data_IF_276707100675
#
_entry.id   IF_276707100675
#
_cell.length_a   1.000
_cell.length_b   1.000
_cell.length_c   1.000
_cell.angle_alpha   90.00
_cell.angle_beta   90.00
_cell.angle_gamma   90.00
#
_symmetry.space_group_name_H-M   'P 1'
#
loop_
_entity.id
_entity.type
_entity.pdbx_description
1 polymer ?
#
# COMPACT_ATOMS: atom_id res chain seq x y z
N UNK A 1 3.16 -49.07 -60.85
CA UNK A 1 3.54 -48.97 -59.38
C UNK A 1 4.29 -48.15 -58.69
N UNK A 2 3.89 -46.87 -58.28
CA UNK A 2 4.61 -46.11 -57.31
C UNK A 2 3.64 -45.88 -56.03
N UNK A 3 3.62 -46.18 -54.98
CA UNK A 3 3.05 -45.99 -53.48
C UNK A 3 3.67 -44.40 -53.32
N UNK A 4 2.99 -43.28 -53.16
CA UNK A 4 3.55 -42.24 -52.75
C UNK A 4 3.39 -42.33 -50.91
N UNK A 5 4.51 -42.87 -50.15
CA UNK A 5 4.71 -42.33 -48.39
C UNK A 5 4.71 -41.19 -48.17
N UNK A 6 3.44 -41.08 -47.37
CA UNK A 6 3.35 -39.71 -46.49
C UNK A 6 4.30 -39.84 -45.33
N UNK A 7 5.24 -39.11 -44.91
CA UNK A 7 5.81 -38.75 -44.05
C UNK A 7 5.22 -38.28 -43.02
N UNK A 8 4.49 -38.81 -41.82
CA UNK A 8 3.81 -38.11 -40.84
C UNK A 8 5.27 -37.40 -40.18
N UNK A 9 5.61 -35.90 -39.92
CA UNK A 9 6.82 -35.44 -39.03
C UNK A 9 5.72 -34.93 -37.66
N UNK A 10 6.37 -36.12 -36.65
CA UNK A 10 5.87 -35.99 -35.12
C UNK A 10 6.90 -34.51 -34.82
N UNK A 11 6.06 -33.32 -35.06
CA UNK A 11 6.58 -32.29 -34.12
C UNK A 11 6.85 -32.47 -32.50
N UNK A 12 8.11 -32.99 -32.29
CA UNK A 12 8.08 -33.46 -30.88
C UNK A 12 8.53 -31.57 -30.17
N UNK A 13 7.41 -30.67 -30.09
CA UNK A 13 7.41 -29.59 -29.34
C UNK A 13 8.27 -29.88 -27.93
N UNK A 14 9.54 -29.83 -28.19
CA UNK A 14 9.98 -29.44 -26.94
C UNK A 14 9.78 -28.61 -26.14
N UNK A 15 8.68 -28.02 -25.15
CA UNK A 15 8.20 -27.11 -24.27
C UNK A 15 9.77 -27.25 -22.89
N UNK A 16 10.27 -26.30 -23.70
CA UNK A 16 11.39 -25.31 -23.35
C UNK A 16 10.57 -24.62 -22.24
N UNK A 17 10.29 -24.98 -21.09
CA UNK A 17 10.17 -24.13 -19.94
C UNK A 17 10.55 -23.04 -19.67
N UNK A 18 10.19 -22.09 -20.15
CA UNK A 18 10.83 -21.15 -19.81
C UNK A 18 10.15 -20.94 -17.96
N UNK A 19 11.05 -21.37 -17.19
CA UNK A 19 10.53 -20.84 -15.99
C UNK A 19 10.73 -19.55 -16.18
N UNK A 20 9.84 -18.46 -15.46
CA UNK A 20 9.76 -17.75 -15.01
C UNK A 20 10.56 -17.10 -13.60
N UNK A 21 11.82 -16.70 -14.01
CA UNK A 21 12.81 -16.29 -12.60
C UNK A 21 11.83 -16.00 -11.95
N UNK A 22 11.44 -16.50 -10.85
CA UNK A 22 10.77 -16.57 -9.86
C UNK A 22 11.79 -15.76 -8.23
N UNK A 23 11.36 -14.67 -8.01
CA UNK A 23 11.93 -13.88 -6.86
C UNK A 23 10.91 -13.50 -5.94
N UNK A 24 10.71 -13.49 -4.85
CA UNK A 24 10.30 -13.62 -3.45
C UNK A 24 10.44 -13.41 -2.20
N UNK A 25 10.20 -12.01 -1.39
CA UNK A 25 10.91 -12.29 -0.26
C UNK A 25 11.78 -10.92 0.09
N UNK A 26 12.55 -10.74 0.94
CA UNK A 26 12.42 -12.15 2.46
C UNK A 26 11.53 -11.76 2.66
N UNK A 27 11.01 -12.69 3.76
CA UNK A 27 10.15 -13.05 4.36
C UNK A 27 10.77 -13.30 6.32
N UNK A 28 10.54 -12.35 6.90
CA UNK A 28 11.50 -12.35 8.17
C UNK A 28 10.01 -12.83 9.69
N UNK A 29 10.76 -13.82 10.30
CA UNK A 29 9.53 -14.86 11.52
C UNK A 29 10.53 -14.16 12.64
N UNK A 30 9.97 -14.13 13.73
CA UNK A 30 10.23 -14.94 14.74
C UNK A 30 10.50 -15.74 15.38
N UNK A 31 10.90 -16.86 15.85
CA UNK A 31 10.65 -18.10 16.24
C UNK A 31 11.85 -18.39 17.38
N UNK A 32 11.54 -19.24 18.29
CA UNK A 32 12.29 -19.48 19.41
C UNK A 32 13.46 -18.05 20.49
N UNK A 33 13.26 -17.11 19.87
CA UNK A 33 13.75 -15.97 20.21
C UNK A 33 14.87 -15.67 18.89
N UNK A 34 14.92 -16.34 17.68
CA UNK A 34 15.70 -16.47 16.76
C UNK A 34 14.71 -15.58 15.30
N UNK A 35 15.45 -14.84 14.68
CA UNK A 35 14.75 -14.46 13.50
C UNK A 35 15.57 -15.18 12.22
N UNK A 36 14.47 -15.23 11.18
CA UNK A 36 14.60 -16.16 10.15
C UNK A 36 14.34 -15.53 8.73
N UNK A 37 14.85 -15.64 8.02
CA UNK A 37 14.55 -15.22 6.34
C UNK A 37 14.47 -16.53 6.01
N UNK A 38 12.91 -16.50 5.34
CA UNK A 38 12.66 -17.07 3.94
C UNK A 38 12.55 -16.53 2.50
N UNK A 39 13.15 -17.03 2.05
CA UNK A 39 13.10 -16.36 0.01
C UNK A 39 12.89 -17.62 -1.02
N UNK A 40 12.41 -16.67 -2.23
CA UNK A 40 12.32 -17.82 -3.50
C UNK A 40 13.47 -16.76 -4.06
N UNK A 41 14.54 -17.61 -4.85
CA UNK A 41 15.71 -16.89 -5.55
C UNK A 41 15.61 -18.03 -6.52
N UNK A 42 15.33 -17.48 -8.18
CA UNK A 42 15.33 -18.26 -9.41
C UNK A 42 14.60 -19.26 -9.22
N UNK A 43 13.48 -19.07 -8.26
CA UNK A 43 12.43 -20.62 -8.22
C UNK A 43 13.03 -21.65 -6.93
N UNK A 44 14.33 -21.08 -6.51
CA UNK A 44 14.78 -21.83 -5.52
C UNK A 44 14.37 -21.03 -4.08
N UNK A 45 13.44 -21.74 -3.07
CA UNK A 45 13.49 -21.51 -1.74
C UNK A 45 14.16 -21.60 -0.84
N UNK A 46 14.72 -20.70 0.24
CA UNK A 46 15.88 -21.02 0.94
C UNK A 46 15.42 -20.30 2.33
N UNK A 47 15.66 -21.22 3.54
CA UNK A 47 15.31 -20.66 4.81
C UNK A 47 16.74 -20.64 5.70
N UNK A 48 17.25 -19.32 6.30
CA UNK A 48 18.39 -19.34 6.62
C UNK A 48 18.06 -18.05 8.30
N UNK A 49 18.94 -18.75 8.93
CA UNK A 49 19.06 -17.32 10.12
C UNK A 49 19.81 -15.87 10.06
N UNK A 50 18.78 -15.31 10.19
CA UNK A 50 19.43 -13.88 10.71
C UNK A 50 20.56 -13.00 11.43
N UNK A 51 21.69 -13.00 11.29
CA UNK A 51 22.48 -12.80 11.91
C UNK A 51 23.33 -11.24 11.67
N UNK A 52 22.75 -10.28 12.63
CA UNK A 52 23.08 -8.94 12.36
C UNK A 52 21.90 -7.74 11.77
N UNK A 53 20.83 -8.65 11.62
CA UNK A 53 19.56 -7.65 11.86
C UNK A 53 19.23 -6.99 10.66
N UNK A 54 20.07 -7.23 9.30
CA UNK A 54 19.66 -6.94 8.15
C UNK A 54 19.36 -8.04 7.39
N UNK A 55 18.80 -7.67 6.09
CA UNK A 55 17.57 -8.33 5.23
C UNK A 55 18.43 -8.26 3.67
N UNK A 56 18.31 -8.84 2.65
CA UNK A 56 18.26 -8.28 1.32
C UNK A 56 17.01 -8.38 0.86
N UNK A 57 16.82 -7.86 -0.45
CA UNK A 57 15.54 -7.66 -1.34
C UNK A 57 16.36 -7.81 -2.70
N UNK A 58 15.86 -8.64 -3.33
CA UNK A 58 16.23 -9.49 -4.59
C UNK A 58 15.28 -9.64 -5.46
N UNK A 59 15.92 -8.62 -6.73
CA UNK A 59 14.65 -8.80 -7.82
C UNK A 59 15.68 -9.76 -9.08
N UNK A 60 14.85 -9.82 -9.89
CA UNK A 60 15.46 -10.26 -11.10
C UNK A 60 16.52 -9.70 -11.95
N UNK A 61 16.34 -7.93 -11.68
CA UNK A 61 17.16 -7.30 -12.24
C UNK A 61 18.26 -7.03 -10.76
N UNK A 62 19.68 -7.11 -10.93
CA UNK A 62 20.19 -7.13 -9.52
C UNK A 62 20.72 -5.89 -9.29
N UNK A 63 20.40 -4.73 -10.25
CA UNK A 63 20.68 -3.09 -10.69
C UNK A 63 19.47 -2.58 -9.33
N UNK A 64 17.96 -3.25 -9.14
CA UNK A 64 17.01 -3.24 -7.74
C UNK A 64 17.41 -3.43 -6.82
N UNK A 65 18.05 -4.11 -6.54
CA UNK A 65 18.40 -5.08 -5.17
C UNK A 65 18.99 -3.96 -4.23
N UNK A 66 18.12 -3.67 -2.95
CA UNK A 66 18.60 -2.96 -1.56
C UNK A 66 18.55 -3.80 -0.37
N UNK A 67 19.59 -3.05 0.52
CA UNK A 67 19.34 -3.80 2.06
C UNK A 67 18.45 -2.85 2.57
N UNK A 68 17.98 -3.80 3.66
CA UNK A 68 17.16 -3.05 4.70
C UNK A 68 17.46 -3.71 6.25
N UNK A 69 17.67 -2.68 7.39
CA UNK A 69 17.75 -3.13 8.62
C UNK A 69 16.44 -3.28 9.06
N UNK A 70 16.38 -3.83 9.83
CA UNK A 70 15.10 -4.53 10.64
C UNK A 70 15.20 -3.21 12.04
N UNK A 71 13.80 -3.13 12.73
CA UNK A 71 13.61 -2.01 14.03
C UNK A 71 13.74 -2.81 14.79
N UNK A 72 14.18 -2.06 15.94
CA UNK A 72 14.77 -2.47 17.14
C UNK A 72 13.75 -3.19 17.99
N UNK A 73 12.06 -2.30 17.22
CA UNK A 73 11.12 -2.26 18.08
C UNK A 73 9.87 -1.61 17.17
N UNK A 74 8.80 -1.73 17.42
CA UNK A 74 7.51 -1.72 16.51
C UNK A 74 6.89 -0.55 17.85
N UNK A 75 6.12 0.40 17.23
CA UNK A 75 5.08 0.84 18.20
C UNK A 75 4.03 1.20 17.10
N UNK A 76 3.00 1.84 17.68
CA UNK A 76 1.68 2.41 16.87
C UNK A 76 2.30 3.86 16.39
N UNK A 77 1.76 4.10 15.58
CA UNK A 77 2.39 4.94 14.95
C UNK A 77 1.29 6.40 15.15
N UNK A 78 1.36 7.54 15.85
CA UNK A 78 0.56 8.64 16.15
C UNK A 78 -0.13 8.53 14.66
N UNK A 79 -1.13 8.95 15.10
CA UNK A 79 -1.81 9.78 13.72
C UNK A 79 -2.34 11.20 13.56
N UNK A 80 -2.16 12.03 14.69
CA UNK A 80 -2.11 13.51 14.45
C UNK A 80 -0.63 14.19 14.21
N UNK A 81 -0.43 15.16 12.93
CA UNK A 81 0.62 15.86 12.65
C UNK A 81 0.54 16.77 12.35
N UNK A 82 1.43 17.82 12.53
CA UNK A 82 1.41 19.09 12.26
C UNK A 82 1.42 19.05 10.49
N UNK A 83 0.80 20.28 9.93
CA UNK A 83 1.17 20.23 8.48
C UNK A 83 2.71 20.51 8.19
N UNK A 84 3.07 19.67 7.22
CA UNK A 84 4.39 19.78 6.93
C UNK A 84 4.36 20.54 5.51
N UNK A 85 6.28 21.42 5.68
CA UNK A 85 5.92 22.46 4.39
C UNK A 85 5.62 21.61 2.90
N UNK A 86 5.91 20.64 3.02
CA UNK A 86 5.80 19.83 1.81
C UNK A 86 5.74 18.42 2.15
N UNK A 87 4.57 17.79 1.22
CA UNK A 87 3.89 16.30 1.11
C UNK A 87 3.69 15.99 -0.25
N UNK A 88 3.99 14.28 -0.53
CA UNK A 88 3.97 13.79 -1.45
C UNK A 88 2.77 12.75 -1.10
N UNK A 89 1.92 12.19 -1.65
CA UNK A 89 0.67 11.75 -1.14
C UNK A 89 0.22 10.87 -2.75
N UNK A 90 0.10 9.49 -2.47
CA UNK A 90 -0.08 8.74 -3.34
C UNK A 90 -1.27 7.80 -2.54
N UNK A 91 -1.40 6.50 -3.06
CA UNK A 91 -2.57 5.44 -3.22
C UNK A 91 -2.28 4.38 -3.87
N UNK A 92 -2.78 3.57 -3.67
CA UNK A 92 -2.89 2.29 -4.68
C UNK A 92 -1.87 1.76 -5.11
N UNK A 93 -0.76 0.97 -4.62
CA UNK A 93 0.33 0.86 -5.42
C UNK A 93 0.07 -0.41 -5.62
N UNK A 94 -0.57 -1.31 -5.42
CA UNK A 94 -0.79 -2.42 -5.51
C UNK A 94 0.12 -3.31 -6.01
N UNK A 95 1.28 -3.70 -5.21
CA UNK A 95 2.62 -4.35 -5.77
C UNK A 95 3.05 -3.77 -7.54
N UNK A 96 2.86 -2.23 -7.71
CA UNK A 96 3.69 -2.00 -8.74
C UNK A 96 4.82 -0.86 -8.25
N UNK A 97 5.71 -1.95 -8.13
CA UNK A 97 6.96 -1.10 -7.70
C UNK A 97 7.80 -0.41 -8.57
N UNK A 98 7.99 -0.39 -9.57
CA UNK A 98 8.37 -0.06 -10.22
C UNK A 98 8.12 1.36 -10.94
N UNK A 99 6.71 1.73 -11.36
CA UNK A 99 5.91 2.61 -11.17
C UNK A 99 5.86 3.63 -9.85
N UNK A 100 6.15 3.32 -8.95
CA UNK A 100 6.04 3.40 -7.79
C UNK A 100 7.58 4.44 -7.14
N UNK A 101 8.47 3.37 -7.48
CA UNK A 101 9.92 4.11 -7.94
C UNK A 101 10.31 4.83 -8.73
N UNK A 102 9.69 5.31 -10.16
CA UNK A 102 10.13 5.48 -10.60
C UNK A 102 9.61 7.07 -10.71
N UNK A 103 8.36 7.19 -10.28
CA UNK A 103 7.47 7.59 -9.40
C UNK A 103 8.61 9.38 -8.21
N UNK A 104 8.51 8.23 -7.75
CA UNK A 104 9.59 9.26 -6.28
C UNK A 104 11.01 9.74 -6.51
N UNK A 105 11.43 9.19 -7.50
CA UNK A 105 12.91 9.36 -8.22
C UNK A 105 12.61 10.69 -8.91
N UNK A 106 11.72 10.50 -9.76
CA UNK A 106 11.06 11.96 -10.82
C UNK A 106 10.91 13.07 -9.97
N UNK A 107 10.75 13.26 -9.14
CA UNK A 107 9.95 13.64 -8.21
C UNK A 107 11.03 14.14 -7.11
N UNK A 108 12.23 13.57 -7.13
CA UNK A 108 13.63 13.88 -6.05
C UNK A 108 13.01 13.63 -4.59
N UNK A 109 11.81 13.01 -4.23
CA UNK A 109 11.52 12.10 -2.90
C UNK A 109 12.56 11.24 -2.41
N UNK A 110 13.32 10.43 -3.70
CA UNK A 110 14.24 9.49 -3.10
C UNK A 110 15.74 9.40 -4.19
N UNK A 111 16.46 9.17 -4.48
CA UNK A 111 17.68 8.54 -5.21
C UNK A 111 17.58 7.50 -5.81
N UNK A 112 18.45 7.24 -6.72
CA UNK A 112 18.11 5.38 -7.59
C UNK A 112 19.08 4.43 -6.38
N UNK A 113 19.52 4.80 -5.33
CA UNK A 113 19.80 3.78 -4.07
C UNK A 113 18.93 3.81 -3.25
N UNK A 114 17.46 4.33 -3.40
CA UNK A 114 16.76 4.61 -2.42
C UNK A 114 16.93 5.38 -1.16
N UNK A 115 17.75 6.13 -1.32
CA UNK A 115 18.14 7.06 -0.37
C UNK A 115 16.89 7.95 0.13
N UNK A 116 16.26 9.08 0.90
CA UNK A 116 15.72 9.68 1.36
C UNK A 116 16.23 10.73 0.58
N UNK A 117 15.55 12.16 -0.02
CA UNK A 117 15.57 13.13 -0.66
C UNK A 117 14.64 13.58 0.01
N UNK A 118 13.83 13.92 0.40
CA UNK A 118 12.83 15.12 0.57
C UNK A 118 12.75 15.94 1.96
N UNK A 119 13.79 15.67 2.72
CA UNK A 119 14.12 17.03 3.38
C UNK A 119 13.08 16.55 4.95
N UNK A 120 12.49 17.57 5.41
CA UNK A 120 11.33 17.37 6.51
C UNK A 120 10.26 17.55 5.66
N UNK A 121 10.29 16.68 4.16
CA UNK A 121 8.81 16.63 3.74
C UNK A 121 8.43 15.25 3.99
N UNK A 122 6.87 15.14 4.04
CA UNK A 122 6.61 13.71 4.26
C UNK A 122 5.92 13.06 3.12
N UNK A 123 5.92 11.74 3.07
CA UNK A 123 5.53 10.99 2.44
C UNK A 123 4.13 10.26 2.85
N UNK A 124 2.95 10.39 1.90
CA UNK A 124 1.63 9.97 2.50
C UNK A 124 1.49 8.70 1.59
N UNK A 125 1.31 7.99 2.08
CA UNK A 125 0.72 6.26 1.68
C UNK A 125 -1.06 6.15 1.83
N UNK A 126 -1.97 6.55 0.88
CA UNK A 126 -3.22 5.85 1.30
C UNK A 126 -3.73 4.39 1.17
N UNK A 127 -3.15 3.44 1.50
CA UNK A 127 -3.65 2.37 1.58
C UNK A 127 -3.16 1.51 0.31
N UNK A 128 -3.38 0.07 0.17
CA UNK A 128 -3.54 -0.52 -1.19
C UNK A 128 -2.08 -0.89 -0.93
N UNK A 129 -1.39 -1.66 -0.44
CA UNK A 129 0.29 -2.01 -0.62
C UNK A 129 -0.16 -3.49 -1.33
N UNK A 130 -0.89 -4.14 -0.70
CA UNK A 130 -1.13 -5.73 -1.36
C UNK A 130 -1.91 -5.68 -2.77
N UNK A 131 -2.20 -7.08 -2.96
CA UNK A 131 -2.65 -7.18 -4.37
C UNK A 131 -2.21 -6.82 -5.89
N UNK A 132 -2.80 -7.49 -6.67
CA UNK A 132 -2.54 -7.52 -7.93
C UNK A 132 -1.29 -7.61 -8.72
N UNK A 133 -0.42 -6.54 -8.35
CA UNK A 133 1.15 -6.58 -8.68
C UNK A 133 2.11 -7.64 -8.13
N UNK A 134 2.97 -7.77 -8.83
CA UNK A 134 4.30 -8.99 -8.44
C UNK A 134 4.98 -8.44 -7.88
N UNK A 135 5.15 -6.82 -6.70
CA UNK A 135 6.30 -6.60 -5.80
C UNK A 135 5.74 -6.12 -5.08
N UNK A 136 4.40 -6.64 -4.86
CA UNK A 136 4.01 -6.00 -3.27
C UNK A 136 5.18 -6.16 -1.89
N UNK A 137 5.87 -7.45 -2.13
CA UNK A 137 6.31 -7.90 -0.88
C UNK A 137 7.79 -6.85 -0.52
N UNK A 138 8.20 -6.41 -1.70
CA UNK A 138 9.47 -5.69 -2.71
C UNK A 138 9.32 -4.35 -2.48
N UNK A 139 7.40 -3.90 -2.05
CA UNK A 139 7.38 -2.21 -1.91
C UNK A 139 7.27 -1.55 -0.62
N UNK A 140 6.70 -3.01 0.42
CA UNK A 140 6.27 -2.61 1.70
C UNK A 140 8.32 -2.80 2.08
N UNK A 141 8.98 -3.40 1.93
CA UNK A 141 10.25 -3.28 2.01
C UNK A 141 10.87 -2.26 1.82
N UNK A 142 10.87 -0.99 0.45
CA UNK A 142 11.40 -0.36 0.59
C UNK A 142 10.61 1.14 1.62
N UNK A 143 9.39 1.34 1.83
CA UNK A 143 8.69 1.74 2.43
C UNK A 143 9.12 1.85 3.66
N UNK A 144 8.80 0.71 4.42
CA UNK A 144 10.19 0.12 5.52
C UNK A 144 11.18 0.93 6.17
N UNK A 145 11.90 0.58 4.67
CA UNK A 145 13.40 1.28 4.71
C UNK A 145 13.31 2.90 4.72
N UNK A 146 12.55 3.42 4.35
CA UNK A 146 11.92 5.56 3.51
C UNK A 146 11.48 5.65 5.31
N UNK A 147 10.58 4.82 5.97
CA UNK A 147 10.22 5.54 7.39
C UNK A 147 11.20 5.89 8.34
N UNK A 148 12.65 4.56 8.56
CA UNK A 148 13.24 5.17 9.11
C UNK A 148 14.40 6.37 8.44
N UNK A 149 14.71 6.33 7.24
CA UNK A 149 15.62 7.27 6.49
C UNK A 149 14.69 9.07 6.86
N UNK A 150 13.70 8.67 6.29
CA UNK A 150 12.77 9.95 6.92
C UNK A 150 12.72 10.79 8.05
N UNK A 151 12.61 10.02 9.16
CA UNK A 151 12.45 10.51 10.46
C UNK A 151 14.09 10.63 10.94
N UNK A 152 15.03 10.39 9.93
CA UNK A 152 16.59 10.71 10.41
C UNK A 152 16.89 12.45 10.26
N UNK A 153 16.19 12.14 8.66
CA UNK A 153 16.31 13.50 8.06
C UNK A 153 15.44 14.78 8.21
N UNK A 154 14.08 14.40 9.72
CA UNK A 154 13.40 14.99 9.97
C UNK A 154 12.38 15.40 9.37
N UNK A 155 12.13 14.21 8.30
CA UNK A 155 10.29 14.10 7.45
C UNK A 155 10.01 12.87 8.00
N UNK A 156 8.75 12.18 7.31
CA UNK A 156 8.07 11.13 8.36
C UNK A 156 7.44 10.58 6.48
N UNK A 157 7.28 8.61 6.95
CA UNK A 157 6.49 8.40 5.79
C UNK A 157 5.29 7.64 6.71
N UNK A 158 4.23 8.14 6.01
CA UNK A 158 2.73 7.64 6.53
C UNK A 158 2.41 7.00 5.76
N UNK A 159 1.93 5.54 6.04
CA UNK A 159 1.53 4.43 5.82
C UNK A 159 0.00 4.07 5.97
N UNK A 160 -0.53 4.39 5.77
CA UNK A 160 -2.12 4.11 6.00
C UNK A 160 -3.05 3.09 5.56
N UNK A 161 -3.30 2.43 6.30
CA UNK A 161 -3.98 1.01 5.55
C UNK A 161 -5.49 0.71 4.68
N UNK A 162 -5.23 0.26 3.32
CA UNK A 162 -6.30 0.04 2.63
C UNK A 162 -7.21 -0.99 2.72
N UNK A 163 -7.94 -1.56 2.05
CA UNK A 163 -9.02 -2.69 2.00
C UNK A 163 -8.32 -3.96 1.91
N UNK A 164 -7.39 -3.28 0.28
CA UNK A 164 -6.59 -4.83 0.43
C UNK A 164 -5.28 -5.55 1.29
N UNK A 165 -4.90 -4.15 2.41
CA UNK A 165 -4.38 -4.75 3.10
C UNK A 165 -5.16 -5.31 4.48
N UNK A 166 -6.04 -4.95 4.46
CA UNK A 166 -6.80 -5.55 5.65
C UNK A 166 -7.09 -6.93 4.74
N UNK A 167 -7.57 -7.21 3.86
CA UNK A 167 -7.93 -8.41 2.93
C UNK A 167 -6.80 -9.62 2.99
N UNK A 168 -6.06 -8.95 2.93
CA UNK A 168 -4.68 -10.01 3.38
C UNK A 168 -4.46 -10.43 4.62
N UNK A 169 -4.67 -9.43 5.66
CA UNK A 169 -4.16 -9.57 6.97
C UNK A 169 -5.23 -11.04 7.66
N UNK A 170 -6.62 -10.53 6.86
CA UNK A 170 -7.63 -11.51 7.25
C UNK A 170 -8.25 -12.86 6.75
N UNK A 171 -7.11 -12.89 5.35
CA UNK A 171 -7.48 -14.06 4.89
C UNK A 171 -7.85 -14.42 3.40
N UNK A 172 -8.91 -13.15 3.18
CA UNK A 172 -9.01 -12.67 1.38
C UNK A 172 -8.41 -12.53 0.63
N UNK A 173 -8.29 -13.72 -0.19
CA UNK A 173 -7.14 -14.10 -0.85
C UNK A 173 -7.32 -13.60 -2.14
N UNK A 174 -8.44 -13.12 -2.70
CA UNK A 174 -9.25 -13.11 -4.21
C UNK A 174 -8.36 -12.21 -4.98
N UNK A 175 -7.61 -11.48 -4.65
CA UNK A 175 -6.80 -10.46 -5.48
C UNK A 175 -5.08 -10.95 -5.95
N UNK A 176 -4.36 -11.76 -4.76
CA UNK A 176 -3.35 -12.10 -4.71
C UNK A 176 -2.62 -12.58 -5.63
N UNK A 177 -1.91 -11.59 -6.58
CA UNK A 177 -0.86 -12.42 -7.64
C UNK A 177 -0.34 -13.61 -7.38
N UNK A 178 -0.64 -14.66 -8.40
CA UNK A 178 -0.62 -16.08 -8.58
C UNK A 178 1.30 -16.47 -7.89
N UNK A 179 1.93 -15.47 -8.09
CA UNK A 179 3.28 -15.54 -7.94
C UNK A 179 3.44 -15.98 -5.68
N UNK A 180 2.81 -15.31 -5.29
CA UNK A 180 2.75 -15.10 -3.55
C UNK A 180 2.40 -16.40 -3.23
N UNK A 181 1.24 -17.29 -3.44
CA UNK A 181 1.07 -18.59 -3.67
C UNK A 181 2.00 -19.82 -3.87
N UNK A 182 2.46 -19.40 -4.83
CA UNK A 182 3.38 -19.84 -5.68
C UNK A 182 5.09 -20.34 -4.52
N UNK A 183 5.56 -19.25 -4.21
CA UNK A 183 6.30 -18.65 -3.60
C UNK A 183 6.26 -19.81 -2.37
N UNK A 184 5.03 -19.24 -1.28
CA UNK A 184 4.55 -19.86 -0.06
C UNK A 184 4.81 -21.36 -0.26
N UNK A 185 4.58 -22.22 -1.42
CA UNK A 185 4.50 -23.43 -1.42
C UNK A 185 5.82 -23.93 -1.72
N UNK A 186 6.53 -23.56 -2.36
CA UNK A 186 7.94 -23.46 -2.67
C UNK A 186 8.61 -23.85 -1.59
N UNK A 187 8.28 -21.96 -0.58
CA UNK A 187 9.36 -22.12 0.72
C UNK A 187 8.27 -23.00 1.82
N UNK A 188 7.30 -24.01 1.80
CA UNK A 188 6.78 -25.26 2.69
C UNK A 188 6.45 -24.66 3.49
N UNK A 189 5.52 -23.16 3.25
CA UNK A 189 4.34 -22.42 4.16
C UNK A 189 3.19 -22.12 3.92
N UNK A 190 2.06 -21.90 5.15
CA UNK A 190 0.63 -21.30 4.35
C UNK A 190 0.97 -19.50 3.67
N UNK A 191 0.29 -19.38 2.84
CA UNK A 191 0.33 -17.71 2.33
C UNK A 191 0.27 -16.88 3.96
N UNK A 192 -0.64 -17.18 4.47
CA UNK A 192 -1.02 -16.29 5.82
C UNK A 192 -0.18 -16.06 6.37
N UNK A 193 0.84 -17.41 6.88
CA UNK A 193 2.13 -17.11 7.37
C UNK A 193 3.29 -16.16 7.16
N UNK A 194 2.90 -15.90 6.25
CA UNK A 194 4.20 -14.64 5.72
C UNK A 194 3.60 -13.27 6.39
N UNK A 195 2.90 -12.99 6.35
CA UNK A 195 2.69 -11.79 7.00
C UNK A 195 1.82 -12.27 8.34
N UNK A 196 1.99 -13.04 9.08
CA UNK A 196 1.41 -13.45 10.47
C UNK A 196 1.81 -12.36 11.30
N UNK A 197 1.57 -12.54 12.94
CA UNK A 197 2.05 -11.90 14.25
C UNK A 197 3.09 -12.11 14.60
N UNK A 198 4.05 -13.37 13.78
CA UNK A 198 5.18 -13.56 14.04
C UNK A 198 6.33 -13.27 13.22
N UNK A 199 5.43 -12.24 11.92
CA UNK A 199 6.19 -11.97 11.34
C UNK A 199 6.87 -10.56 11.19
N UNK A 200 7.90 -10.03 10.40
CA UNK A 200 8.32 -8.39 10.78
C UNK A 200 7.45 -7.39 10.18
N UNK A 201 6.84 -8.15 8.59
CA UNK A 201 6.00 -7.54 7.81
C UNK A 201 4.55 -7.10 8.53
N UNK A 202 4.34 -8.22 8.96
CA UNK A 202 2.69 -8.50 10.05
C UNK A 202 3.07 -7.97 10.78
N UNK A 203 3.68 -7.88 11.90
CA UNK A 203 3.52 -7.10 13.18
C UNK A 203 4.01 -5.32 12.88
N UNK A 204 4.94 -4.69 11.82
CA UNK A 204 5.23 -3.50 11.20
C UNK A 204 3.48 -3.19 10.48
N UNK A 205 2.82 -3.68 9.80
CA UNK A 205 1.49 -3.75 9.18
C UNK A 205 0.11 -3.31 10.35
N UNK A 206 0.31 -4.23 11.51
CA UNK A 206 -0.12 -4.18 12.53
C UNK A 206 -0.03 -2.73 12.90
N UNK A 207 1.10 -1.80 13.06
CA UNK A 207 1.31 -0.45 13.93
C UNK A 207 0.50 0.56 12.74
N UNK A 208 0.05 0.31 11.72
CA UNK A 208 0.09 0.73 10.38
C UNK A 208 -1.40 1.59 11.27
N UNK A 209 -1.90 3.32 10.81
CA UNK A 209 -3.15 4.00 10.89
C UNK A 209 -4.23 3.41 10.02
N UNK A 210 -5.30 3.50 10.31
CA UNK A 210 -6.34 3.37 8.81
C UNK A 210 -6.84 4.88 8.57
N UNK A 211 -6.83 5.91 9.49
CA UNK A 211 -6.75 7.64 9.37
C UNK A 211 -5.60 8.23 9.92
N UNK A 212 -5.72 9.32 9.04
CA UNK A 212 -4.62 10.31 9.99
C UNK A 212 -4.99 12.13 9.34
N UNK A 213 -4.48 12.23 10.88
CA UNK A 213 -4.60 14.10 10.53
C UNK A 213 -3.37 14.70 10.35
N UNK A 214 -3.19 15.16 9.36
CA UNK A 214 -1.84 15.72 8.84
C UNK A 214 -2.00 17.32 8.41
N UNK A 215 -2.08 18.21 9.62
CA UNK A 215 -2.01 19.91 9.54
C UNK A 215 -3.91 19.61 8.96
N UNK A 216 -4.30 20.59 8.41
CA UNK A 216 -5.49 20.41 7.57
C UNK A 216 -6.19 19.13 6.81
N UNK A 217 -5.31 18.41 6.50
CA UNK A 217 -5.66 17.08 5.93
C UNK A 217 -6.31 16.17 6.21
N UNK A 218 -6.91 15.17 6.11
CA UNK A 218 -7.52 14.03 6.74
C UNK A 218 -7.44 13.30 6.04
N UNK A 219 -6.36 12.07 5.72
CA UNK A 219 -5.64 11.38 4.98
C UNK A 219 -6.11 9.66 5.24
N UNK A 220 -6.92 8.92 4.27
CA UNK A 220 -7.29 7.73 4.56
C UNK A 220 -7.54 7.12 3.06
N UNK A 221 -7.30 5.46 2.91
CA UNK A 221 -7.51 4.86 2.02
C UNK A 221 -9.46 5.49 1.09
N UNK A 222 -10.29 5.34 1.19
CA UNK A 222 -11.70 5.15 0.74
C UNK A 222 -12.63 6.17 1.23
N UNK A 223 -12.47 6.38 2.25
CA UNK A 223 -13.38 7.42 3.00
C UNK A 223 -14.17 7.47 4.49
N UNK A 224 -15.14 8.68 4.81
CA UNK A 224 -16.16 8.93 5.76
C UNK A 224 -17.19 8.95 5.33
N UNK A 225 -18.16 7.68 5.89
CA UNK A 225 -19.39 7.60 6.12
C UNK A 225 -19.47 8.60 6.88
N UNK A 226 -21.23 9.41 6.55
CA UNK A 226 -22.12 9.54 7.06
C UNK A 226 -22.43 8.79 8.32
N UNK A 227 -22.93 7.40 8.32
CA UNK A 227 -22.39 6.38 9.60
C UNK A 227 -21.40 6.37 10.67
N UNK A 228 -20.27 7.10 10.10
CA UNK A 228 -19.04 6.95 11.07
C UNK A 228 -19.19 8.80 11.48
N UNK A 229 -19.56 9.51 11.03
CA UNK A 229 -19.68 10.95 11.41
C UNK A 229 -20.53 10.62 12.66
N UNK A 230 -21.22 10.36 12.67
CA UNK A 230 -22.11 10.06 13.89
C UNK A 230 -21.64 9.31 15.15
N UNK A 231 -20.79 8.62 14.94
CA UNK A 231 -20.01 7.98 15.98
C UNK A 231 -18.95 9.16 16.77
N UNK A 232 -18.79 9.89 16.28
CA UNK A 232 -18.10 11.46 16.95
C UNK A 232 -16.82 10.87 17.51
N UNK A 233 -15.94 9.87 17.20
CA UNK A 233 -14.90 9.39 17.49
C UNK A 233 -13.58 10.59 16.64
N UNK A 234 -12.56 10.52 17.25
CA UNK A 234 -11.57 11.03 17.08
C UNK A 234 -10.40 9.96 15.93
N UNK A 235 -9.68 10.82 15.44
CA UNK A 235 -8.89 9.71 14.66
C UNK A 235 -7.87 9.22 15.52
N UNK A 236 -7.33 9.42 16.58
CA UNK A 236 -7.00 8.79 17.26
C UNK A 236 -7.66 7.15 17.97
N UNK A 237 -8.73 7.79 18.48
CA UNK A 237 -10.10 6.77 18.62
C UNK A 237 -10.62 5.62 17.52
N UNK A 238 -10.47 6.00 16.84
CA UNK A 238 -10.57 5.49 15.49
C UNK A 238 -10.10 4.22 15.02
N UNK A 239 -8.34 4.87 14.98
CA UNK A 239 -7.23 3.65 15.19
C UNK A 239 -7.10 2.61 15.83
N UNK A 240 -7.01 2.99 17.10
CA UNK A 240 -7.21 2.59 18.30
C UNK A 240 -7.92 1.17 18.69
N UNK A 241 -9.58 1.93 18.05
CA UNK A 241 -10.70 0.84 18.01
C UNK A 241 -10.61 -0.67 16.41
N UNK A 242 -10.34 0.29 15.50
CA UNK A 242 -9.82 -0.59 14.55
C UNK A 242 -8.40 -2.11 14.63
N UNK A 243 -7.86 -1.35 15.07
CA UNK A 243 -5.97 -2.07 15.17
C UNK A 243 -6.20 -3.53 15.76
N UNK A 244 -6.76 -3.63 16.55
CA UNK A 244 -7.56 -4.98 17.18
C UNK A 244 -7.83 -6.02 16.04
N UNK A 245 -8.59 -5.80 14.88
CA UNK A 245 -9.36 -6.50 14.22
C UNK A 245 -9.05 -6.66 13.08
N UNK A 246 -7.41 -6.05 12.50
CA UNK A 246 -7.05 -6.00 11.20
C UNK A 246 -6.65 -7.54 10.66
N UNK A 247 -6.88 -8.35 11.27
CA UNK A 247 -6.79 -9.74 11.02
C UNK A 247 -8.14 -10.47 11.21
N UNK A 248 -8.90 -9.98 11.63
CA UNK A 248 -10.27 -10.93 11.87
C UNK A 248 -11.51 -10.38 11.23
N UNK A 249 -11.24 -9.59 10.50
CA UNK A 249 -12.16 -9.10 9.29
C UNK A 249 -12.76 -10.36 8.89
N UNK A 250 -14.15 -10.58 8.51
CA UNK A 250 -14.38 -11.70 7.68
C UNK A 250 -15.50 -10.92 6.29
N UNK A 251 -14.27 -10.87 5.50
CA UNK A 251 -14.72 -10.51 3.89
C UNK A 251 -16.27 -9.63 3.89
N UNK A 252 -16.27 -8.36 3.83
CA UNK A 252 -16.99 -7.60 4.28
C UNK A 252 -18.77 -7.49 4.93
N UNK A 253 -18.07 -8.52 6.29
CA UNK A 253 -19.42 -8.83 7.27
C UNK A 253 -18.79 -8.05 8.43
N UNK A 254 -17.71 -7.12 8.46
CA UNK A 254 -17.31 -6.97 9.65
C UNK A 254 -16.78 -7.64 10.54
N UNK A 255 -16.87 -7.64 12.19
CA UNK A 255 -16.48 -8.39 13.01
C UNK A 255 -17.57 -8.76 13.69
N UNK A 256 -18.52 -8.76 13.84
CA UNK A 256 -20.07 -8.97 14.44
C UNK A 256 -19.98 -8.37 15.86
N UNK A 257 -19.35 -7.50 15.84
CA UNK A 257 -19.46 -6.24 17.38
C UNK A 257 -19.78 -5.12 16.41
N UNK A 258 -21.11 -4.32 16.58
CA UNK A 258 -22.22 -3.25 16.01
C UNK A 258 -21.40 -2.10 16.37
N UNK A 259 -20.32 -2.01 17.55
CA UNK A 259 -19.51 -0.98 17.68
C UNK A 259 -18.19 -0.62 16.71
N UNK A 260 -18.04 -1.62 15.69
CA UNK A 260 -16.70 -1.56 15.33
C UNK A 260 -17.00 -2.00 13.62
N UNK A 261 -18.31 -3.19 13.87
CA UNK A 261 -18.51 -2.86 11.89
C UNK A 261 -18.91 -1.89 11.01
N UNK A 262 -19.35 -0.83 11.84
CA UNK A 262 -19.12 0.58 10.87
C UNK A 262 -17.91 0.72 10.28
N UNK A 263 -16.88 0.15 10.88
CA UNK A 263 -15.70 1.03 10.07
C UNK A 263 -14.98 -0.32 9.13
N UNK A 264 -15.81 -1.47 9.16
CA UNK A 264 -15.09 -2.40 8.56
C UNK A 264 -16.37 -2.99 7.35
N UNK A 265 -17.78 -2.91 7.50
CA UNK A 265 -18.84 -3.31 6.44
C UNK A 265 -18.98 -2.55 5.61
N UNK A 266 -19.47 -3.03 4.72
CA UNK A 266 -19.81 -2.56 2.85
C UNK A 266 -19.73 -0.75 3.13
N UNK A 267 -20.96 -0.65 3.18
CA UNK A 267 -21.08 0.88 2.57
C UNK A 267 -20.38 1.81 3.42
N UNK A 268 -20.59 1.86 4.28
CA UNK A 268 -19.87 2.69 5.88
C UNK A 268 -18.60 2.45 6.02
N UNK A 269 -17.65 1.28 5.56
CA UNK A 269 -16.48 1.18 5.87
C UNK A 269 -15.30 2.24 5.81
N UNK A 270 -14.63 2.59 6.64
CA UNK A 270 -13.27 3.15 6.38
C UNK A 270 -12.50 2.95 4.91
N UNK A 271 -12.55 1.65 4.80
CA UNK A 271 -11.09 1.05 3.64
C UNK A 271 -12.27 1.10 2.36
N UNK A 272 -13.66 0.93 2.30
CA UNK A 272 -14.19 0.97 1.08
C UNK A 272 -15.43 1.91 0.78
N UNK A 273 -15.86 3.03 1.33
CA UNK A 273 -16.21 3.98 1.23
C UNK A 273 -16.12 4.58 0.00
N UNK A 274 -17.15 4.71 -1.05
CA UNK A 274 -17.14 5.47 -2.50
C UNK A 274 -17.69 7.18 -2.88
N UNK A 275 -18.57 7.22 -1.98
CA UNK A 275 -19.87 8.12 -2.01
C UNK A 275 -19.13 9.09 -2.22
N UNK A 276 -17.41 9.71 -1.61
CA UNK A 276 -17.43 11.13 -2.30
C UNK A 276 -17.41 10.82 -4.24
N UNK A 277 -17.37 9.65 -4.79
CA UNK A 277 -17.14 9.61 -6.25
C UNK A 277 -18.02 9.07 -6.82
N UNK A 278 -19.00 7.89 -6.26
CA UNK A 278 -19.62 7.12 -6.92
C UNK A 278 -20.80 7.84 -6.51
N UNK A 279 -22.20 7.72 -7.26
CA UNK A 279 -23.76 7.08 -7.27
C UNK A 279 -23.61 6.45 -6.20
N UNK A 280 -24.64 6.96 -5.20
CA UNK A 280 -25.56 7.68 -5.01
C UNK A 280 -24.30 9.01 -3.78
N UNK A 281 -23.78 9.59 -4.39
CA UNK A 281 -22.79 10.79 -4.05
C UNK A 281 -23.19 11.43 -3.03
N UNK A 282 -22.19 11.75 -1.95
CA UNK A 282 -22.00 12.74 -0.81
C UNK A 282 -22.38 13.88 -1.23
N UNK A 283 -23.21 14.11 -0.33
CA UNK A 283 -23.82 15.96 -0.66
C UNK A 283 -22.64 16.30 0.07
N UNK A 284 -22.45 17.98 -0.38
CA UNK A 284 -21.12 18.84 0.44
C UNK A 284 -21.92 18.95 1.68
N UNK A 285 -22.80 18.96 2.29
CA UNK A 285 -23.03 18.81 3.64
C UNK A 285 -23.13 17.97 4.46
N UNK A 286 -22.44 16.73 4.27
CA UNK A 286 -21.59 15.63 4.54
C UNK A 286 -20.76 15.96 4.29
N UNK A 287 -20.32 15.88 3.48
CA UNK A 287 -18.34 16.13 3.57
C UNK A 287 -18.15 17.47 4.42
N UNK A 288 -18.79 18.83 4.44
CA UNK A 288 -18.20 19.97 5.23
C UNK A 288 -18.55 19.49 6.76
N UNK A 289 -19.56 18.61 6.88
CA UNK A 289 -20.21 17.61 8.61
C UNK A 289 -18.59 17.22 8.73
N UNK A 290 -18.38 16.25 7.94
CA UNK A 290 -16.78 15.21 8.04
C UNK A 290 -15.62 16.25 8.34
N UNK A 291 -15.62 17.22 7.41
CA UNK A 291 -14.40 18.03 7.67
C UNK A 291 -14.44 18.90 9.36
N UNK A 292 -15.96 19.45 9.88
CA UNK A 292 -16.04 20.03 10.67
C UNK A 292 -15.58 19.42 11.97
N UNK A 293 -15.90 17.74 12.59
CA UNK A 293 -15.60 16.79 12.81
C UNK A 293 -13.86 16.56 13.48
N UNK A 294 -13.48 16.52 12.12
CA UNK A 294 -12.04 16.05 12.33
C UNK A 294 -10.94 17.54 12.02
N UNK A 295 -11.64 18.82 12.23
CA UNK A 295 -11.49 19.98 12.28
C UNK A 295 -10.62 20.07 11.35
N UNK A 296 -10.50 20.34 10.07
CA UNK A 296 -9.73 20.31 8.85
C UNK A 296 -10.76 20.85 7.77
N UNK A 297 -8.92 21.11 6.53
CA UNK A 297 -10.29 21.72 5.24
C UNK A 297 -9.88 20.66 4.33
N UNK A 298 -9.28 19.50 4.45
CA UNK A 298 -9.58 18.83 3.24
C UNK A 298 -9.75 17.27 3.61
N UNK A 299 -10.44 16.58 2.90
CA UNK A 299 -9.93 14.83 2.71
C UNK A 299 -9.51 14.64 1.31
N UNK A 300 -8.55 13.68 1.75
CA UNK A 300 -7.77 13.03 0.71
C UNK A 300 -7.92 11.17 0.92
N UNK A 301 -8.02 11.18 -0.51
CA UNK A 301 -8.81 9.63 -0.63
C UNK A 301 -8.12 8.52 -1.74
N UNK A 302 -7.39 8.15 -1.83
CA UNK A 302 -7.85 6.64 -2.72
C UNK A 302 -8.83 5.93 -3.32
N UNK A 303 -8.44 4.97 -3.63
CA UNK A 303 -9.74 3.52 -3.87
C UNK A 303 -10.67 3.41 -4.49
N UNK A 304 -10.88 4.81 -5.21
CA UNK A 304 -11.90 4.78 -6.68
C UNK A 304 -10.71 5.65 -7.35
N UNK A 305 -10.97 5.35 -8.42
CA UNK A 305 -9.87 5.93 -10.27
C UNK A 305 -10.97 6.67 -10.45
N UNK A 306 -10.59 8.12 -10.22
CA UNK A 306 -11.46 9.31 -10.50
C UNK A 306 -11.54 9.88 -12.22
N UNK A 307 -12.35 10.58 -12.15
CA UNK A 307 -12.21 11.29 -14.07
C UNK A 307 -10.59 12.03 -13.81
N UNK A 308 -9.48 12.04 -14.77
CA UNK A 308 -8.77 12.71 -14.92
C UNK A 308 -7.64 12.17 -13.57
N UNK A 309 -7.41 11.13 -12.92
CA UNK A 309 -6.67 10.59 -12.07
C UNK A 309 -6.57 11.18 -10.90
N UNK A 310 -5.96 12.28 -10.55
CA UNK A 310 -5.77 13.36 -9.53
C UNK A 310 -6.60 14.51 -9.90
N UNK A 311 -7.74 14.97 -9.05
CA UNK A 311 -8.97 15.90 -8.77
C UNK A 311 -9.34 16.40 -7.78
N UNK A 312 -9.72 17.76 -7.60
CA UNK A 312 -10.36 18.32 -6.30
C UNK A 312 -12.01 17.75 -6.74
N UNK A 313 -12.50 17.30 -5.66
CA UNK A 313 -14.64 17.45 -5.93
C UNK A 313 -14.87 18.47 -4.50
N UNK A 314 -15.95 18.73 -4.68
CA UNK A 314 -16.69 19.42 -3.24
C UNK A 314 -16.33 20.71 -3.27
N UNK A 315 -15.70 21.40 -4.30
CA UNK A 315 -15.31 22.87 -4.08
C UNK A 315 -13.77 22.43 -3.31
N UNK A 316 -13.13 21.90 -3.88
CA UNK A 316 -11.55 21.45 -3.15
C UNK A 316 -11.73 20.66 -2.03
N UNK A 317 -12.73 20.38 -1.44
CA UNK A 317 -12.97 19.59 0.39
C UNK A 317 -12.57 18.13 -0.09
N UNK A 318 -12.65 17.67 -1.09
CA UNK A 318 -12.27 16.26 -1.33
C UNK A 318 -11.28 16.06 -2.06
N UNK A 319 -9.71 15.43 -2.40
CA UNK A 319 -8.97 15.17 -3.15
C UNK A 319 -8.76 13.88 -3.36
N UNK A 320 -9.21 13.15 -4.79
CA UNK A 320 -9.12 11.98 -4.92
C UNK A 320 -7.85 12.06 -5.47
N UNK A 321 -7.10 10.90 -5.36
CA UNK A 321 -5.44 11.11 -5.50
C UNK A 321 -5.50 9.04 -6.18
N UNK A 322 -6.13 8.00 -6.60
CA UNK A 322 -6.40 7.00 -6.90
C UNK A 322 -6.17 7.16 -8.59
N UNK A 323 -5.46 6.29 -9.02
CA UNK A 323 -5.10 6.32 -10.48
C UNK A 323 -4.92 5.15 -11.32
N UNK A 324 -5.24 5.21 -12.56
CA UNK A 324 -5.30 3.95 -13.39
C UNK A 324 -3.68 3.31 -13.39
N UNK A 325 -3.11 3.00 -12.51
CA UNK A 325 -2.18 2.47 -12.42
C UNK A 325 -1.24 1.03 -13.18
N UNK A 326 -2.54 0.44 -13.69
CA UNK A 326 -2.31 -0.67 -14.22
C UNK A 326 -2.12 -0.38 -15.47
N UNK A 327 -2.97 0.32 -15.90
CA UNK A 327 -2.65 1.55 -17.16
C UNK A 327 -2.08 1.90 -17.35
N UNK A 328 -0.87 1.95 -16.69
CA UNK A 328 0.10 3.07 -16.59
C UNK A 328 0.51 4.43 -16.49
N UNK A 329 -1.06 4.50 -15.38
CA UNK A 329 -0.55 6.33 -15.02
C UNK A 329 -0.21 6.09 -13.77
N UNK A 330 0.96 6.61 -13.83
CA UNK A 330 1.82 6.90 -12.41
C UNK A 330 1.72 8.40 -12.05
N UNK A 331 1.14 8.39 -10.80
CA UNK A 331 0.81 10.33 -10.46
C UNK A 331 0.68 10.04 -9.05
N UNK A 332 1.27 11.45 -8.48
CA UNK A 332 1.00 11.50 -7.13
C UNK A 332 0.25 13.31 -7.07
N UNK A 333 -0.11 13.51 -5.62
CA UNK A 333 -0.76 14.74 -5.47
C UNK A 333 0.70 14.72 -4.15
N UNK A 334 1.25 16.52 -4.71
CA UNK A 334 2.41 17.13 -4.12
C UNK A 334 1.30 18.63 -3.60
N UNK A 335 1.68 18.72 -2.26
CA UNK A 335 1.44 19.75 -1.25
C UNK A 335 2.72 20.28 -1.29
N UNK A 336 2.98 22.13 -1.27
CA UNK A 336 3.65 22.50 -1.24
C UNK A 336 3.78 24.15 -1.47
N UNK A 337 3.71 25.18 -0.34
CA UNK A 337 4.48 26.67 0.31
C UNK A 337 2.31 26.92 -0.81
N UNK A 338 1.60 26.03 0.66
CA UNK A 338 0.05 25.96 0.75
C UNK A 338 -0.32 26.03 -0.95
N UNK A 339 0.01 25.17 -2.07
CA UNK A 339 -0.83 24.86 -3.09
C UNK A 339 -0.49 23.04 -3.35
N UNK A 340 -1.55 23.22 -4.07
CA UNK A 340 -1.62 21.55 -4.20
C UNK A 340 -1.48 21.30 -5.96
N UNK A 341 -0.79 20.27 -6.38
CA UNK A 341 -0.29 20.13 -8.04
C UNK A 341 -0.32 18.67 -8.08
N UNK A 342 -0.33 18.24 -8.93
CA UNK A 342 -0.53 16.32 -9.16
C UNK A 342 1.37 16.49 -10.06
N UNK A 343 1.86 15.58 -10.27
CA UNK A 343 2.79 15.31 -10.77
C UNK A 343 2.84 13.95 -11.11
N UNK A 344 3.81 13.54 -12.20
CA UNK A 344 4.19 12.38 -12.98
C UNK A 344 5.49 11.37 -12.61
N UNK A 345 5.77 10.56 -13.02
CA UNK A 345 6.80 9.59 -13.05
C UNK A 345 7.77 9.57 -13.93
N UNK A 346 7.81 11.17 -14.76
CA UNK A 346 8.42 12.17 -15.80
C UNK A 346 9.14 12.72 -15.04
N UNK A 347 8.35 13.27 -13.88
CA UNK A 347 8.68 14.85 -12.97
C UNK A 347 7.67 16.14 -13.68
N UNK A 348 6.88 15.69 -14.41
CA UNK A 348 6.07 16.44 -14.99
C UNK A 348 4.82 17.10 -13.81
N UNK A 349 4.88 18.59 -13.93
CA UNK A 349 4.34 18.84 -13.05
C UNK A 349 2.81 19.66 -13.36
N UNK A 350 0.88 19.43 -12.88
CA UNK A 350 0.48 20.33 -13.16
C UNK A 350 -0.30 20.78 -12.23
N UNK A 351 -1.49 21.79 -12.45
CA UNK A 351 -2.47 21.98 -11.02
C UNK A 351 -3.63 20.72 -11.11
N UNK A 352 -3.91 21.02 -9.75
CA UNK A 352 -5.55 20.29 -9.88
C UNK A 352 -6.43 20.56 -10.03
N UNK A 353 -7.27 20.37 -11.15
CA UNK A 353 -8.20 20.90 -11.60
C UNK A 353 -9.44 20.36 -10.55
N UNK A 354 -10.45 21.26 -9.83
CA UNK A 354 -12.35 20.88 -9.74
C UNK A 354 -12.89 19.97 -10.92
N UNK A 355 -13.80 19.26 -10.43
CA UNK A 355 -14.90 18.26 -10.73
C UNK A 355 -16.25 18.63 -10.27
#
# INVERSE_FOLDING_TARGET
>A
MKKYLFLIAMLICSVAGFGQELYDGPYVSYEGGRAWNRSVTNGVASRNEIKGGKVQVHFADPKLNFSVSLKKSLQNEPSVFEQPAKMFVVSDIEGEFNGFRNLLIANKVIDEQYNWMYGKGHLVICGDLFDRGPAVTETMWLIYRLEGLAKKAGGYVHTILGNHDIMNLSGDLRYVHSKYPESAKLMGVDYMALFDQNSELGRWLRTKNTIEKIGDNLCMHAGVSPVINELGYSVEQINTLCRPFYDRVKVLQGVGDPKIDPFFMGKSSLFWYRGYFFEPKATEEEVSKTLAIFKVKRIIAGHTIVKGNIAFYYGGKVLGIDVNRHGGDHQAAVYENDDWFAVNDKGERRVIKNQ
#
